data_IF_907819585293
#
_entry.id   IF_907819585293
#
_cell.length_a   1.000
_cell.length_b   1.000
_cell.length_c   1.000
_cell.angle_alpha   90.00
_cell.angle_beta   90.00
_cell.angle_gamma   90.00
#
_symmetry.space_group_name_H-M   'P 1'
#
loop_
_entity.id
_entity.type
_entity.pdbx_description
1 polymer ?
#
# COMPACT_ATOMS: atom_id res chain seq x y z
N UNK A 1 13.62 -15.19 3.24
CA UNK A 1 12.23 -15.10 3.60
C UNK A 1 12.12 -13.37 2.99
N UNK A 2 10.77 -13.17 2.88
CA UNK A 2 10.77 -11.97 2.47
C UNK A 2 10.62 -10.82 3.78
N UNK A 3 11.30 -9.61 3.06
CA UNK A 3 10.99 -8.39 3.49
C UNK A 3 9.63 -7.60 3.65
N UNK A 4 9.32 -7.19 4.68
CA UNK A 4 7.92 -6.59 4.37
C UNK A 4 8.27 -5.09 4.59
N UNK A 5 7.64 -4.88 3.57
CA UNK A 5 7.08 -3.42 3.27
C UNK A 5 5.88 -2.60 3.65
N UNK A 6 5.69 -1.83 4.53
CA UNK A 6 4.68 -0.89 4.31
C UNK A 6 4.20 -0.12 3.49
N UNK A 7 3.38 -0.13 2.47
CA UNK A 7 3.18 1.37 1.45
C UNK A 7 1.31 1.33 2.05
N UNK A 8 1.21 2.88 2.53
CA UNK A 8 0.06 3.51 2.83
C UNK A 8 -0.41 4.52 2.18
N UNK A 9 -1.08 5.25 2.05
CA UNK A 9 -2.05 6.05 1.82
C UNK A 9 -2.25 7.04 2.95
N UNK A 10 -2.61 6.49 4.87
CA UNK A 10 -2.24 7.44 5.77
C UNK A 10 -1.33 8.21 5.92
N UNK A 11 -1.29 8.94 6.93
CA UNK A 11 -0.34 9.76 7.35
C UNK A 11 0.89 9.51 8.07
N UNK A 12 2.21 9.52 8.34
CA UNK A 12 2.93 9.12 8.13
C UNK A 12 3.35 8.57 9.55
N UNK A 13 2.96 9.21 10.75
CA UNK A 13 3.14 8.76 12.42
C UNK A 13 2.29 7.52 12.22
N UNK A 14 0.86 7.22 11.62
CA UNK A 14 -0.08 6.16 11.92
C UNK A 14 0.80 5.09 11.23
N UNK A 15 0.98 5.44 10.08
CA UNK A 15 2.06 4.61 9.34
C UNK A 15 3.05 3.79 9.66
N UNK A 16 4.09 4.91 10.49
CA UNK A 16 4.64 3.85 11.13
C UNK A 16 4.43 3.41 12.05
N UNK A 17 3.92 3.70 13.08
CA UNK A 17 3.45 2.42 14.60
C UNK A 17 2.54 1.40 13.70
N UNK A 18 1.82 1.60 12.55
CA UNK A 18 1.91 0.26 12.14
C UNK A 18 3.14 -0.61 11.54
N UNK A 19 3.22 0.13 10.71
CA UNK A 19 5.21 -0.42 10.50
C UNK A 19 6.11 -1.31 11.53
N UNK A 20 6.00 -0.68 13.07
CA UNK A 20 6.82 -1.22 13.79
C UNK A 20 5.81 -2.22 14.36
N UNK A 21 4.32 -2.24 14.48
CA UNK A 21 3.66 -3.88 14.72
C UNK A 21 3.87 -4.75 14.12
N UNK A 22 3.70 -4.60 12.50
CA UNK A 22 3.70 -5.87 11.71
C UNK A 22 5.66 -5.87 11.35
N UNK A 23 6.66 -5.24 11.97
CA UNK A 23 7.84 -5.47 11.95
C UNK A 23 8.31 -5.37 10.45
N UNK A 24 7.97 -4.09 9.48
CA UNK A 24 8.15 -3.97 8.36
C UNK A 24 9.22 -3.36 8.28
N UNK A 25 10.22 -3.52 7.53
CA UNK A 25 11.47 -2.85 7.44
C UNK A 25 11.55 -1.26 7.00
N UNK A 26 10.72 -1.12 5.65
CA UNK A 26 10.46 -0.21 5.08
C UNK A 26 9.38 0.44 5.25
N UNK A 27 8.80 1.65 5.59
CA UNK A 27 7.05 2.44 5.21
C UNK A 27 7.42 3.72 4.72
N UNK A 28 6.86 3.43 3.39
CA UNK A 28 6.30 4.51 2.74
C UNK A 28 4.29 5.19 3.13
N UNK A 29 4.64 6.18 3.32
CA UNK A 29 3.52 6.82 3.65
C UNK A 29 2.93 8.45 2.83
N UNK A 30 2.07 8.77 3.20
CA UNK A 30 1.22 10.61 2.73
C UNK A 30 2.34 10.68 3.95
N UNK A 31 2.91 11.85 4.04
CA UNK A 31 3.63 12.72 4.53
C UNK A 31 3.29 14.19 5.15
N UNK A 32 2.94 14.41 6.50
CA UNK A 32 2.36 15.83 6.84
C UNK A 32 3.47 16.72 6.76
N UNK A 33 2.93 17.81 6.75
CA UNK A 33 3.64 19.17 6.58
C UNK A 33 3.94 19.70 7.81
N UNK A 34 5.23 19.90 8.77
CA UNK A 34 5.28 20.55 10.02
C UNK A 34 6.26 21.77 9.44
N UNK A 35 5.76 22.74 10.49
CA UNK A 35 6.60 24.57 10.62
C UNK A 35 7.43 23.98 11.30
N UNK A 36 8.53 25.40 11.01
CA UNK A 36 9.51 25.08 11.60
C UNK A 36 10.21 25.09 13.65
N UNK A 37 8.61 24.79 14.29
CA UNK A 37 8.32 24.69 15.28
C UNK A 37 7.86 23.26 15.57
N UNK A 38 7.93 22.63 14.79
CA UNK A 38 7.33 21.32 14.51
C UNK A 38 6.11 20.73 15.03
N UNK A 39 5.50 21.90 14.41
CA UNK A 39 3.89 21.83 14.25
C UNK A 39 3.63 21.55 13.38
N UNK A 40 2.66 20.49 13.45
CA UNK A 40 1.76 20.25 12.08
C UNK A 40 1.13 21.30 11.54
N UNK A 41 0.92 21.93 10.40
CA UNK A 41 0.04 22.66 9.56
C UNK A 41 -1.58 22.28 9.16
N UNK A 42 -1.47 20.77 8.91
CA UNK A 42 -2.85 20.30 8.88
C UNK A 42 -2.53 20.33 7.05
N UNK A 43 -1.66 20.20 6.69
CA UNK A 43 -1.14 20.00 5.20
C UNK A 43 -0.47 18.89 4.97
N UNK A 44 -0.70 18.15 3.68
CA UNK A 44 -0.07 17.21 3.51
C UNK A 44 1.19 17.49 2.03
N UNK A 45 2.10 17.53 2.47
CA UNK A 45 3.39 17.43 1.75
C UNK A 45 3.68 16.44 0.57
N UNK A 46 3.68 14.95 0.94
CA UNK A 46 3.11 14.36 -0.08
C UNK A 46 1.82 13.32 0.18
N UNK A 47 1.35 13.07 -0.84
CA UNK A 47 0.23 11.74 -0.70
C UNK A 47 0.15 11.16 -1.47
N UNK A 48 0.51 9.61 -0.66
CA UNK A 48 0.12 9.13 -1.53
C UNK A 48 -0.78 7.85 -1.85
N UNK A 49 -1.99 8.81 -1.44
CA UNK A 49 -3.79 8.36 -2.45
C UNK A 49 -3.61 8.53 -3.91
N UNK A 50 -3.63 7.70 -4.76
CA UNK A 50 -3.44 7.15 -5.83
C UNK A 50 -2.58 7.58 -6.52
N UNK A 51 -1.32 7.41 -5.84
CA UNK A 51 0.00 7.59 -5.95
C UNK A 51 1.27 6.71 -6.20
N UNK A 52 0.65 5.34 -5.72
CA UNK A 52 1.29 4.55 -4.71
C UNK A 52 2.44 3.42 -5.94
N UNK A 53 1.45 4.04 -7.32
CA UNK A 53 2.05 3.30 -8.20
C UNK A 53 3.60 3.28 -8.49
N UNK A 54 3.90 5.09 -8.81
CA UNK A 54 5.48 5.25 -8.76
C UNK A 54 6.41 4.72 -7.42
N UNK A 55 5.96 4.54 -6.63
CA UNK A 55 6.86 4.05 -5.34
C UNK A 55 7.00 2.14 -5.62
N UNK A 56 5.88 1.66 -6.06
CA UNK A 56 6.00 0.11 -6.73
C UNK A 56 6.34 0.00 -7.90
N UNK A 57 6.83 1.13 -8.50
CA UNK A 57 7.46 1.42 -10.01
C UNK A 57 9.24 1.06 -9.52
N UNK A 58 9.51 1.98 -8.52
CA UNK A 58 10.89 1.83 -8.09
C UNK A 58 11.09 0.73 -7.01
N UNK A 59 9.84 -0.18 -6.53
CA UNK A 59 10.56 -0.86 -5.87
C UNK A 59 10.83 -2.44 -6.57
N UNK A 60 10.42 -2.13 -7.58
CA UNK A 60 10.19 -3.32 -9.03
C UNK A 60 11.60 -2.87 -9.18
N UNK A 61 11.95 -2.03 -9.67
CA UNK A 61 13.90 -2.03 -10.56
C UNK A 61 14.74 -2.81 -9.91
N UNK A 62 14.02 -2.47 -8.19
CA UNK A 62 15.33 -3.24 -6.96
C UNK A 62 15.26 -4.28 -6.55
N UNK A 63 14.09 -5.31 -6.74
CA UNK A 63 13.30 -6.81 -6.20
C UNK A 63 13.54 -7.42 -7.22
N UNK A 64 14.15 -8.84 -6.51
CA UNK A 64 13.71 -9.80 -7.07
C UNK A 64 12.79 -10.67 -7.48
N UNK A 65 11.61 -10.26 -6.59
CA UNK A 65 9.99 -10.69 -6.51
C UNK A 65 9.60 -9.71 -5.37
N UNK A 66 8.84 -9.41 -6.14
CA UNK A 66 7.88 -8.29 -5.35
C UNK A 66 6.49 -8.92 -5.29
N UNK A 67 5.87 -9.09 -4.34
CA UNK A 67 4.54 -9.74 -3.60
C UNK A 67 3.49 -8.54 -2.84
N UNK A 68 2.55 -7.96 -3.62
CA UNK A 68 1.59 -6.72 -3.30
C UNK A 68 0.40 -7.17 -2.87
N UNK A 69 0.31 -7.06 -1.60
CA UNK A 69 -0.92 -7.46 -0.95
C UNK A 69 -1.91 -5.79 -0.12
N UNK A 70 -3.47 -6.02 -0.31
CA UNK A 70 -4.12 -4.97 -0.67
C UNK A 70 -5.43 -5.78 -0.42
N UNK A 71 -6.28 -4.66 -0.01
CA UNK A 71 -7.56 -4.81 -0.33
C UNK A 71 -8.44 -3.16 -0.86
N UNK A 72 -7.34 -2.44 -1.42
CA UNK A 72 -8.20 -1.25 -1.73
C UNK A 72 -8.16 -1.55 -2.99
N UNK A 73 -8.92 -0.78 -3.78
CA UNK A 73 -9.70 -1.31 -5.03
C UNK A 73 -8.66 -0.15 -6.32
N UNK A 74 -8.17 0.90 -5.71
CA UNK A 74 -7.33 1.88 -5.96
C UNK A 74 -6.18 1.06 -6.52
N UNK A 75 -5.98 -0.01 -5.46
CA UNK A 75 -3.93 -0.27 -5.84
C UNK A 75 -3.92 -1.19 -7.01
N UNK A 76 -4.94 -1.20 -8.18
CA UNK A 76 -5.54 -1.75 -9.33
C UNK A 76 -4.48 -1.54 -10.30
N UNK A 77 -3.70 -0.17 -10.01
CA UNK A 77 -3.15 0.27 -11.10
C UNK A 77 -1.53 -0.29 -10.55
N UNK A 78 -1.28 -0.81 -9.62
CA UNK A 78 0.09 -1.63 -9.06
C UNK A 78 0.24 -2.89 -9.93
N UNK A 79 -1.01 -3.68 -10.15
CA UNK A 79 -0.95 -5.22 -10.89
C UNK A 79 0.44 -5.38 -11.52
N UNK A 80 0.37 -4.92 -12.78
CA UNK A 80 1.25 -4.95 -13.36
C UNK A 80 3.14 -5.12 -13.22
N UNK A 81 2.94 -4.12 -11.99
CA UNK A 81 4.52 -4.13 -11.66
C UNK A 81 4.83 -5.08 -10.64
N UNK A 82 4.15 -5.80 -10.05
CA UNK A 82 4.66 -6.81 -8.83
C UNK A 82 4.55 -8.25 -9.62
N UNK A 83 5.01 -9.41 -9.22
CA UNK A 83 5.55 -10.65 -9.74
C UNK A 83 3.57 -11.22 -9.36
N UNK A 84 3.65 -11.00 -8.08
CA UNK A 84 2.43 -11.57 -7.65
C UNK A 84 1.41 -10.72 -6.83
N UNK A 85 0.32 -10.48 -7.30
CA UNK A 85 -0.72 -9.43 -6.17
C UNK A 85 -1.80 -10.59 -5.68
N UNK A 86 -1.87 -10.34 -4.63
CA UNK A 86 -3.15 -10.69 -3.90
C UNK A 86 -3.74 -9.45 -3.16
N UNK A 87 -5.42 -10.24 -3.77
CA UNK A 87 -6.11 -8.84 -3.39
C UNK A 87 -7.34 -9.91 -1.81
N UNK A 88 -7.14 -8.71 -0.94
CA UNK A 88 -7.98 -9.00 0.65
C UNK A 88 -9.18 -8.92 0.05
N UNK A 89 -10.61 -9.61 0.34
CA UNK A 89 -11.82 -9.20 0.70
C UNK A 89 -12.14 -8.59 1.86
N UNK A 90 -12.84 -8.02 2.51
CA UNK A 90 -13.10 -7.46 3.57
C UNK A 90 -14.82 -8.12 4.14
N UNK A 91 -14.56 -9.13 5.15
CA UNK A 91 -15.83 -9.52 5.44
C UNK A 91 -16.98 -8.65 4.74
N UNK A 92 -18.13 -9.59 4.51
CA UNK A 92 -19.71 -8.62 4.24
C UNK A 92 -19.28 -7.49 2.58
N UNK A 93 -18.05 -8.07 1.99
CA UNK A 93 -17.86 -6.83 1.19
C UNK A 93 -17.61 -7.72 -0.40
N UNK A 94 -18.96 -8.92 -1.12
CA UNK A 94 -19.03 -9.46 -1.62
C UNK A 94 -18.57 -8.69 -3.40
N UNK A 95 -19.26 -7.83 -3.56
CA UNK A 95 -18.74 -6.78 -4.77
C UNK A 95 -17.57 -6.56 -4.70
N UNK A 96 -16.61 -6.63 -3.69
CA UNK A 96 -15.11 -6.67 -4.32
C UNK A 96 -14.33 -7.85 -4.68
N UNK A 97 -15.24 -8.74 -4.37
CA UNK A 97 -14.60 -10.28 -5.08
C UNK A 97 -14.54 -10.41 -6.39
N UNK A 98 -16.03 -9.79 -7.03
CA UNK A 98 -16.28 -9.94 -8.31
C UNK A 98 -15.09 -8.59 -9.09
N UNK A 99 -15.24 -7.46 -8.84
CA UNK A 99 -14.23 -6.78 -8.80
C UNK A 99 -12.73 -7.57 -9.54
N UNK A 100 -11.80 -7.71 -8.42
CA UNK A 100 -10.66 -8.27 -8.00
C UNK A 100 -11.07 -9.76 -9.38
N UNK A 101 -11.67 -10.71 -9.42
CA UNK A 101 -11.73 -11.45 -10.09
C UNK A 101 -11.93 -10.94 -11.75
N UNK A 102 -12.97 -9.82 -12.52
CA UNK A 102 -12.52 -9.11 -13.26
C UNK A 102 -11.52 -8.79 -13.54
N UNK A 103 -10.48 -8.08 -12.47
CA UNK A 103 -9.10 -7.82 -12.76
C UNK A 103 -8.42 -8.91 -13.57
N UNK A 104 -8.59 -10.50 -13.45
CA UNK A 104 -8.05 -11.16 -13.78
C UNK A 104 -6.99 -11.70 -12.39
N UNK A 105 -7.03 -11.42 -10.77
CA UNK A 105 -6.71 -11.66 -9.96
C UNK A 105 -6.63 -13.03 -9.80
N UNK A 106 -5.70 -13.95 -9.71
CA UNK A 106 -5.85 -15.54 -9.22
C UNK A 106 -6.14 -15.40 -7.80
N UNK A 107 -5.05 -15.00 -6.83
CA UNK A 107 -5.59 -15.13 -5.61
C UNK A 107 -5.82 -13.90 -4.62
N UNK A 108 -6.90 -14.52 -4.29
CA UNK A 108 -8.18 -13.90 -3.29
C UNK A 108 -8.73 -14.22 -2.24
N UNK A 109 -8.16 -13.39 -0.83
CA UNK A 109 -8.21 -13.76 0.31
C UNK A 109 -9.65 -13.46 0.75
N UNK A 110 -10.47 -13.88 1.26
CA UNK A 110 -11.79 -14.07 1.56
C UNK A 110 -11.49 -13.58 3.14
N UNK A 111 -12.34 -12.65 3.74
CA UNK A 111 -12.49 -13.15 5.20
C UNK A 111 -13.43 -13.05 6.13
#
# INVERSE_FOLDING_TARGET
>A
GFEVILLSATVDPVAESIGECVGAKRVYSSELNFSSKNICDGTIGRDLLGNKKDTMYELSLVSNELVFVTDNKSDSSCIELCDEFIAVVPSGRKKNYEFWKDKGIRRIICL
#
